data_IF_213573378921
#
_entry.id   IF_213573378921
#
_cell.length_a   1.000
_cell.length_b   1.000
_cell.length_c   1.000
_cell.angle_alpha   90.00
_cell.angle_beta   90.00
_cell.angle_gamma   90.00
#
_symmetry.space_group_name_H-M   'P 1'
#
loop_
_entity.id
_entity.type
_entity.pdbx_description
1 polymer ?
#
# COMPACT_ATOMS: atom_id res chain seq x y z
N UNK A 1 4.07 19.96 1.04
CA UNK A 1 4.80 19.01 1.69
C UNK A 1 5.18 18.07 0.57
N UNK A 2 6.84 18.43 0.51
CA UNK A 2 7.47 17.22 -0.81
C UNK A 2 7.33 16.21 -0.47
N UNK A 3 7.15 15.41 -1.47
CA UNK A 3 5.86 14.17 -1.65
C UNK A 3 7.51 12.89 -1.74
N UNK A 4 8.66 13.57 -2.67
CA UNK A 4 10.15 12.87 -3.32
C UNK A 4 10.74 12.52 -1.69
N UNK A 5 10.86 13.79 -1.00
CA UNK A 5 11.56 14.13 0.17
C UNK A 5 10.84 13.31 1.34
N UNK A 6 9.71 13.45 1.34
CA UNK A 6 9.16 12.63 2.10
C UNK A 6 9.06 11.07 2.32
N UNK A 7 9.35 10.17 1.03
CA UNK A 7 9.73 8.82 0.40
C UNK A 7 11.00 8.56 1.10
N UNK A 8 12.20 9.51 0.69
CA UNK A 8 13.31 9.94 1.52
C UNK A 8 13.48 9.34 2.71
N UNK A 9 12.78 10.50 3.50
CA UNK A 9 12.56 10.01 4.98
C UNK A 9 11.73 9.28 5.43
N UNK A 10 11.25 8.40 4.96
CA UNK A 10 10.54 7.18 5.36
C UNK A 10 11.60 6.30 5.16
N UNK A 11 12.00 5.84 4.01
CA UNK A 11 13.60 4.87 3.40
C UNK A 11 14.38 4.76 4.50
N UNK A 12 14.67 6.30 5.27
CA UNK A 12 15.83 6.39 6.40
C UNK A 12 14.93 5.79 7.30
N UNK A 13 13.96 6.24 8.10
CA UNK A 13 13.64 6.00 9.20
C UNK A 13 12.99 4.80 9.28
N UNK A 14 12.76 3.81 8.17
CA UNK A 14 12.90 2.34 8.07
C UNK A 14 14.09 1.77 8.44
N UNK A 15 15.64 2.28 7.98
CA UNK A 15 16.67 1.73 7.86
C UNK A 15 17.02 1.32 9.80
N UNK A 16 16.77 3.03 9.93
CA UNK A 16 17.40 3.31 11.57
C UNK A 16 16.21 2.57 11.77
N UNK A 17 14.95 2.16 12.28
CA UNK A 17 14.38 1.46 12.41
C UNK A 17 14.47 -0.40 12.74
N UNK A 18 15.23 -0.17 11.32
CA UNK A 18 15.82 -2.15 11.30
C UNK A 18 17.00 -2.21 11.93
N UNK A 19 17.80 -1.38 12.19
CA UNK A 19 18.87 -1.39 12.51
C UNK A 19 18.79 -1.37 14.12
N UNK A 20 18.00 -0.51 15.02
CA UNK A 20 17.72 -0.31 16.23
C UNK A 20 16.98 -0.90 16.77
N UNK A 21 15.76 -2.41 15.87
CA UNK A 21 15.50 -3.58 16.29
C UNK A 21 16.57 -4.95 16.27
N UNK A 22 17.33 -4.28 15.10
CA UNK A 22 18.28 -5.78 14.99
C UNK A 22 19.19 -5.56 16.64
N UNK A 23 19.75 -4.03 16.97
CA UNK A 23 20.52 -3.89 17.96
C UNK A 23 20.04 -4.77 18.99
N UNK A 24 18.99 -4.19 19.39
CA UNK A 24 17.79 -4.15 20.77
C UNK A 24 17.61 -5.64 20.63
N UNK A 25 17.55 -6.40 19.62
CA UNK A 25 17.67 -8.26 19.44
C UNK A 25 18.72 -9.02 20.26
N UNK A 26 19.89 -7.97 19.61
CA UNK A 26 21.28 -8.90 20.15
C UNK A 26 21.70 -8.14 22.01
N UNK A 27 21.10 -7.17 22.10
CA UNK A 27 21.69 -6.35 23.24
C UNK A 27 21.12 -7.47 24.82
N UNK A 28 19.89 -7.57 24.71
CA UNK A 28 18.67 -8.27 25.29
C UNK A 28 19.12 -9.54 26.14
N UNK A 29 19.45 -10.51 24.97
CA UNK A 29 20.07 -11.87 25.49
C UNK A 29 21.95 -11.50 25.87
N UNK A 30 22.78 -11.03 25.25
CA UNK A 30 23.74 -10.43 26.20
C UNK A 30 23.93 -10.35 27.30
N UNK A 31 22.95 -9.19 27.72
CA UNK A 31 22.70 -8.60 29.07
C UNK A 31 22.28 -9.97 29.99
N UNK A 32 21.64 -10.22 29.70
CA UNK A 32 21.00 -11.44 30.61
C UNK A 32 22.31 -12.42 30.78
N UNK A 33 23.22 -12.83 29.78
CA UNK A 33 24.38 -13.69 29.85
C UNK A 33 24.97 -13.06 30.86
N UNK A 34 25.66 -12.36 30.08
CA UNK A 34 26.78 -11.01 30.73
C UNK A 34 26.46 -10.77 32.80
N UNK A 35 25.01 -10.74 32.92
CA UNK A 35 24.40 -10.54 34.70
C UNK A 35 24.53 -11.85 35.07
N UNK A 36 24.34 -12.80 34.27
CA UNK A 36 24.62 -14.15 35.20
C UNK A 36 23.29 -14.61 35.67
N UNK A 37 22.30 -14.20 35.62
CA UNK A 37 21.09 -14.52 36.10
C UNK A 37 20.03 -15.11 34.99
N UNK A 38 20.07 -16.28 35.33
CA UNK A 38 19.78 -17.76 34.45
C UNK A 38 18.06 -18.05 35.93
N UNK A 39 17.70 -17.42 35.58
CA UNK A 39 16.63 -17.44 36.58
C UNK A 39 14.77 -17.71 35.31
N UNK A 40 14.39 -18.86 35.42
CA UNK A 40 13.18 -19.05 34.63
C UNK A 40 12.40 -17.94 33.99
N UNK A 41 12.25 -17.12 35.26
CA UNK A 41 11.00 -15.99 35.30
C UNK A 41 12.01 -15.03 33.92
N UNK A 42 13.44 -14.91 33.77
CA UNK A 42 13.66 -14.22 33.30
C UNK A 42 13.97 -14.12 31.67
N UNK A 43 14.37 -15.71 31.75
CA UNK A 43 14.25 -16.87 30.40
C UNK A 43 12.97 -16.39 29.84
N UNK A 44 11.96 -16.63 29.95
CA UNK A 44 10.50 -16.62 29.95
C UNK A 44 9.87 -15.07 29.35
N UNK A 45 10.36 -13.82 30.19
CA UNK A 45 10.43 -12.93 29.22
C UNK A 45 11.00 -12.14 28.64
N UNK A 46 12.10 -12.48 28.00
CA UNK A 46 12.86 -12.44 26.83
C UNK A 46 12.38 -13.06 26.17
N UNK A 47 12.04 -14.65 26.45
CA UNK A 47 10.88 -15.23 25.11
C UNK A 47 10.26 -14.22 24.58
N UNK A 48 9.25 -13.49 25.08
CA UNK A 48 8.50 -12.86 24.76
C UNK A 48 8.21 -11.48 24.59
N UNK A 49 9.62 -10.87 24.56
CA UNK A 49 9.87 -9.26 24.35
C UNK A 49 10.50 -10.60 22.99
N UNK A 50 11.39 -11.22 22.19
CA UNK A 50 11.51 -11.18 21.24
C UNK A 50 10.33 -11.53 20.86
N UNK A 51 9.43 -12.37 20.67
CA UNK A 51 8.54 -12.50 19.88
C UNK A 51 7.49 -11.42 19.55
N UNK A 52 7.76 -9.92 20.71
CA UNK A 52 7.10 -8.82 20.19
C UNK A 52 7.90 -8.31 19.21
N UNK A 53 9.38 -8.25 19.65
CA UNK A 53 9.84 -7.42 18.92
C UNK A 53 10.07 -7.94 16.98
N UNK A 54 9.80 -9.43 17.14
CA UNK A 54 9.89 -10.12 15.57
C UNK A 54 8.47 -9.20 14.88
N UNK A 55 7.25 -9.48 15.80
CA UNK A 55 6.15 -9.01 15.45
C UNK A 55 6.16 -7.77 14.83
N UNK A 56 6.54 -6.84 15.44
CA UNK A 56 7.14 -5.48 15.05
C UNK A 56 7.33 -5.09 13.72
N UNK A 57 8.87 -5.58 13.67
CA UNK A 57 9.21 -6.18 12.15
C UNK A 57 8.44 -6.28 11.22
N UNK A 58 7.80 -7.51 11.27
CA UNK A 58 7.36 -8.37 10.40
C UNK A 58 6.01 -7.28 9.90
N UNK A 59 5.30 -6.32 10.78
CA UNK A 59 4.44 -5.46 10.72
C UNK A 59 5.01 -4.24 9.81
N UNK A 60 6.35 -3.88 9.92
CA UNK A 60 6.92 -2.61 9.62
C UNK A 60 7.16 -2.89 8.31
N UNK A 61 7.76 -4.29 7.93
CA UNK A 61 7.90 -4.98 6.60
C UNK A 61 6.89 -4.94 5.65
N UNK A 62 6.01 -4.98 6.35
CA UNK A 62 4.77 -5.52 5.61
C UNK A 62 4.06 -4.03 5.08
N UNK A 63 3.82 -2.86 5.86
CA UNK A 63 3.43 -2.19 5.67
C UNK A 63 4.00 -1.13 4.82
N UNK A 64 5.33 -0.92 4.78
CA UNK A 64 6.16 -0.08 3.62
C UNK A 64 6.46 -0.94 2.16
N UNK A 65 6.37 -2.41 2.19
CA UNK A 65 6.30 -2.71 0.95
C UNK A 65 6.01 -2.63 -0.03
N UNK A 66 5.77 -1.52 -1.27
CA UNK A 66 5.64 -1.58 -2.24
C UNK A 66 6.22 -1.23 -3.02
N UNK A 67 6.42 -2.16 -4.26
CA UNK A 67 7.34 -1.75 -5.79
C UNK A 67 6.45 -1.66 -6.66
N UNK A 68 6.67 -1.14 -7.86
CA UNK A 68 5.46 -1.05 -9.22
C UNK A 68 6.65 -1.07 -10.23
N UNK A 69 6.06 -1.63 -11.41
CA UNK A 69 7.01 -1.60 -12.67
C UNK A 69 5.75 -1.31 -13.72
N UNK A 70 5.90 -0.62 -14.83
CA UNK A 70 5.09 -0.45 -15.69
C UNK A 70 5.88 -0.95 -17.00
N UNK A 71 5.69 -2.21 -17.98
CA UNK A 71 5.68 -2.79 -19.02
C UNK A 71 5.12 -2.23 -20.27
N UNK A 72 4.57 -0.78 -20.67
CA UNK A 72 4.03 -0.30 -21.35
C UNK A 72 2.50 -1.02 -21.73
N UNK A 73 2.21 -2.13 -20.75
CA UNK A 73 0.85 -3.17 -21.56
C UNK A 73 0.51 -3.22 -20.26
N UNK A 74 1.16 -3.73 -18.89
CA UNK A 74 1.10 -4.20 -17.42
C UNK A 74 1.74 -3.59 -16.62
N UNK A 75 0.73 -3.28 -15.43
CA UNK A 75 1.55 -2.80 -14.77
C UNK A 75 1.81 -3.87 -13.52
N UNK A 76 2.94 -4.15 -13.38
CA UNK A 76 3.11 -4.89 -12.40
C UNK A 76 3.42 -4.57 -10.81
N UNK A 77 2.79 -4.86 -9.78
CA UNK A 77 2.89 -4.55 -8.35
C UNK A 77 3.04 -5.80 -7.77
N UNK A 78 4.39 -5.61 -6.68
CA UNK A 78 5.02 -6.58 -5.80
C UNK A 78 4.31 -5.56 -4.46
N UNK A 79 4.11 -6.63 -3.58
CA UNK A 79 2.91 -5.94 -2.10
C UNK A 79 3.19 -6.56 -1.27
N UNK A 80 3.69 -6.08 0.13
CA UNK A 80 3.79 -6.88 1.23
C UNK A 80 4.99 -7.80 1.74
N UNK A 81 4.75 -8.73 2.43
CA UNK A 81 6.06 -8.97 3.07
C UNK A 81 5.73 -10.58 2.36
N UNK A 82 4.46 -10.91 2.15
CA UNK A 82 4.55 -12.40 1.11
C UNK A 82 5.00 -12.05 -0.68
N UNK A 83 5.61 -10.94 -0.42
CA UNK A 83 5.37 -10.02 -2.45
C UNK A 83 4.84 -10.98 -3.01
N UNK A 84 3.41 -10.48 -2.88
CA UNK A 84 2.12 -11.14 -4.07
C UNK A 84 2.51 -10.23 -4.79
N UNK A 85 2.24 -10.78 -6.40
CA UNK A 85 2.56 -10.24 -7.56
C UNK A 85 1.29 -9.71 -8.44
N UNK A 86 0.77 -8.74 -8.58
CA UNK A 86 -0.75 -8.30 -8.82
C UNK A 86 0.15 -7.62 -10.43
N UNK A 87 -0.45 -8.30 -11.38
CA UNK A 87 -0.19 -7.80 -12.60
C UNK A 87 -2.05 -6.92 -13.41
N UNK A 88 -2.04 -6.01 -13.32
CA UNK A 88 -2.94 -5.29 -13.99
C UNK A 88 -2.71 -4.73 -15.73
N UNK A 89 -3.80 -5.19 -16.32
CA UNK A 89 -3.93 -4.96 -17.37
C UNK A 89 -4.78 -3.56 -17.50
N UNK A 90 -4.08 -2.34 -18.06
CA UNK A 90 -4.18 -0.82 -17.59
C UNK A 90 -5.73 -0.88 -18.52
N UNK A 91 -6.09 -1.38 -19.93
CA UNK A 91 -7.05 -1.43 -20.68
C UNK A 91 -8.50 -2.38 -19.97
N UNK A 92 -8.47 -3.14 -19.16
CA UNK A 92 -9.03 -3.44 -18.62
C UNK A 92 -9.59 -2.53 -17.36
N UNK A 93 -9.04 -1.82 -17.06
CA UNK A 93 -9.48 -1.64 -15.64
C UNK A 93 -10.54 -0.02 -16.21
N UNK A 94 -11.45 -0.42 -15.62
CA UNK A 94 -13.09 0.56 -15.36
C UNK A 94 -13.15 1.92 -14.64
N UNK A 95 -12.53 1.19 -12.99
CA UNK A 95 -12.89 2.30 -12.07
C UNK A 95 -11.47 2.78 -11.00
N UNK A 96 -11.00 3.99 -10.99
CA UNK A 96 -9.91 3.64 -9.86
C UNK A 96 -10.50 4.59 -8.97
N UNK A 97 -10.82 4.59 -7.43
CA UNK A 97 -11.06 5.31 -6.81
C UNK A 97 -9.85 5.22 -5.59
N UNK A 98 -9.56 6.42 -4.72
CA UNK A 98 -9.31 6.58 -3.62
C UNK A 98 -10.41 6.77 -2.18
N UNK A 99 -10.04 6.30 -1.41
CA UNK A 99 -10.76 6.08 0.14
C UNK A 99 -9.74 6.17 1.44
N UNK A 100 -9.86 7.51 1.66
CA UNK A 100 -9.15 7.80 2.65
C UNK A 100 -9.51 7.35 4.56
N UNK A 101 -8.72 6.54 4.88
CA UNK A 101 -9.03 5.68 6.10
C UNK A 101 -7.70 6.43 6.99
N UNK A 102 -8.77 6.30 8.11
CA UNK A 102 -8.00 6.97 9.43
C UNK A 102 -7.16 5.61 10.11
N UNK A 103 -5.89 5.50 9.89
CA UNK A 103 -5.11 3.91 10.94
C UNK A 103 -5.40 4.47 12.19
N UNK A 104 -5.90 3.37 12.62
CA UNK A 104 -5.75 3.68 14.70
C UNK A 104 -4.60 4.12 15.02
N UNK A 105 -3.45 3.18 14.36
CA UNK A 105 -2.25 3.43 15.01
C UNK A 105 -1.19 5.11 13.95
N UNK A 106 -1.82 5.38 13.36
CA UNK A 106 -1.21 6.96 13.04
C UNK A 106 -2.17 7.81 12.70
N UNK A 107 -1.71 9.63 13.50
CA UNK A 107 -2.24 10.78 12.90
C UNK A 107 -2.60 11.20 11.92
N UNK A 108 -1.23 10.17 10.84
CA UNK A 108 -1.54 11.09 9.56
C UNK A 108 -2.65 10.32 8.78
N UNK A 109 -3.32 11.11 8.01
CA UNK A 109 -4.39 10.36 6.99
C UNK A 109 -3.91 9.57 5.59
N UNK A 110 -4.23 8.39 5.79
CA UNK A 110 -3.58 7.50 4.88
C UNK A 110 -4.63 6.90 3.77
N UNK A 111 -4.41 6.56 2.64
CA UNK A 111 -5.78 6.41 1.75
C UNK A 111 -5.61 4.92 0.82
N UNK A 112 -6.13 4.05 0.51
CA UNK A 112 -6.69 2.86 -0.26
C UNK A 112 -6.83 3.43 -1.56
N UNK A 113 -5.96 2.28 -2.52
CA UNK A 113 -6.91 2.74 -3.65
C UNK A 113 -7.51 1.26 -4.17
N UNK A 114 -8.96 1.57 -4.70
CA UNK A 114 -9.77 0.25 -4.87
C UNK A 114 -9.72 0.61 -6.70
N UNK A 115 -9.36 -0.56 -7.37
CA UNK A 115 -9.32 -0.70 -8.58
C UNK A 115 -10.94 -1.56 -9.20
N UNK A 116 -11.22 -1.50 -9.89
CA UNK A 116 -12.15 -2.07 -10.63
C UNK A 116 -12.02 -2.25 -11.75
N UNK A 117 -12.50 -3.99 -12.36
CA UNK A 117 -11.62 -4.16 -13.54
C UNK A 117 -12.83 -5.44 -14.42
N UNK A 118 -13.03 -5.12 -15.33
CA UNK A 118 -14.16 -6.23 -16.36
C UNK A 118 -13.46 -8.04 -16.49
N UNK A 119 -11.77 -8.01 -16.18
CA UNK A 119 -11.58 -8.94 -16.04
C UNK A 119 -11.13 -9.34 -14.79
N UNK A 120 -10.82 -11.00 -14.35
CA UNK A 120 -10.16 -11.25 -13.41
C UNK A 120 -8.58 -11.16 -13.92
N UNK A 121 -7.80 -11.04 -13.48
CA UNK A 121 -5.94 -10.53 -13.51
C UNK A 121 -5.92 -12.02 -12.57
N UNK A 122 -4.47 -12.52 -13.06
CA UNK A 122 -3.93 -14.20 -12.87
C UNK A 122 -3.44 -14.10 -11.68
N UNK A 123 -3.91 -13.24 -10.78
CA UNK A 123 -3.34 -13.15 -9.40
C UNK A 123 -4.54 -13.26 -8.18
N UNK A 124 -4.53 -13.80 -7.42
CA UNK A 124 -5.73 -14.07 -6.06
C UNK A 124 -6.11 -13.30 -5.83
N UNK A 125 -5.42 -11.81 -5.54
CA UNK A 125 -6.01 -10.86 -4.77
C UNK A 125 -6.96 -10.12 -5.86
N UNK A 126 -7.72 -10.62 -7.08
CA UNK A 126 -8.55 -9.86 -8.10
C UNK A 126 -9.99 -10.62 -7.04
N UNK A 127 -10.73 -10.32 -6.84
CA UNK A 127 -12.17 -10.85 -6.05
C UNK A 127 -13.43 -10.21 -6.85
N UNK A 128 -14.37 -10.90 -6.80
CA UNK A 128 -15.43 -11.05 -7.94
C UNK A 128 -16.14 -9.68 -6.97
N UNK A 129 -16.88 -8.94 -7.25
CA UNK A 129 -17.76 -8.14 -6.50
C UNK A 129 -19.13 -8.31 -5.89
N UNK A 130 -19.28 -8.59 -4.57
CA UNK A 130 -19.81 -8.98 -4.08
C UNK A 130 -20.44 -7.94 -3.35
N UNK A 131 -21.88 -8.45 -2.80
CA UNK A 131 -23.12 -7.15 -1.70
C UNK A 131 -22.07 -6.39 -0.85
N UNK A 132 -21.33 -7.18 -0.19
CA UNK A 132 -20.35 -6.66 1.18
C UNK A 132 -19.99 -5.96 1.37
N UNK A 133 -18.79 -5.86 -0.35
CA UNK A 133 -17.96 -5.08 -0.56
C UNK A 133 -18.64 -3.93 -0.63
N UNK A 134 -19.69 -3.75 -1.63
CA UNK A 134 -20.82 -2.75 -2.26
C UNK A 134 -21.27 -1.93 -1.07
N UNK A 135 -21.33 -2.93 -0.05
CA UNK A 135 -21.77 -2.07 1.45
C UNK A 135 -21.09 -1.32 1.74
N UNK A 136 -19.57 -1.99 1.98
CA UNK A 136 -18.73 -1.08 3.06
C UNK A 136 -17.85 0.38 1.80
N UNK A 137 -18.19 -0.03 0.65
CA UNK A 137 -17.77 1.49 -0.19
C UNK A 137 -19.03 1.93 -0.86
N UNK A 138 -19.96 2.13 -0.53
CA UNK A 138 -21.13 3.35 -0.86
C UNK A 138 -21.06 4.20 -1.90
N UNK A 139 -20.05 4.85 -2.27
CA UNK A 139 -19.25 5.62 -3.64
C UNK A 139 -19.13 4.47 -4.77
N UNK A 140 -17.86 3.91 -4.91
CA UNK A 140 -18.05 2.64 -5.61
C UNK A 140 -19.18 2.23 -6.12
N UNK A 141 -20.28 1.33 -5.16
CA UNK A 141 -21.29 1.25 -5.08
C UNK A 141 -22.13 2.08 -6.17
N UNK A 142 -22.17 3.14 -6.01
CA UNK A 142 -23.14 4.12 -6.88
C UNK A 142 -22.18 4.28 -8.42
N UNK A 143 -21.36 4.23 -8.65
CA UNK A 143 -20.21 4.38 -9.79
C UNK A 143 -20.65 2.71 -10.67
N UNK A 144 -20.35 1.39 -9.68
CA UNK A 144 -20.61 0.52 -9.95
C UNK A 144 -22.17 -0.28 -10.54
N UNK A 145 -23.21 0.31 -9.94
CA UNK A 145 -24.50 -0.01 -10.18
C UNK A 145 -24.69 1.19 -11.87
N UNK A 146 -23.86 2.30 -11.69
CA UNK A 146 -24.26 3.21 -12.93
C UNK A 146 -23.47 1.97 -14.53
N UNK A 147 -22.83 1.48 -14.25
CA UNK A 147 -21.72 0.62 -15.03
C UNK A 147 -22.38 -0.69 -15.23
N UNK A 148 -23.44 -1.33 -14.26
CA UNK A 148 -24.07 -2.79 -14.60
C UNK A 148 -24.85 -2.32 -15.18
N UNK A 149 -26.19 -1.16 -15.27
CA UNK A 149 -27.07 -1.05 -15.97
C UNK A 149 -26.68 -1.05 -17.59
N UNK A 150 -25.56 -0.39 -18.30
CA UNK A 150 -24.84 -0.14 -19.29
C UNK A 150 -24.17 -0.93 -20.06
N UNK A 151 -23.93 -2.35 -18.66
CA UNK A 151 -23.44 -3.38 -19.48
C UNK A 151 -23.63 -4.65 -18.57
N UNK A 152 -24.74 -5.25 -18.38
CA UNK A 152 -25.50 -5.74 -17.39
C UNK A 152 -24.75 -7.91 -17.84
N UNK A 153 -24.21 -7.58 -18.76
CA UNK A 153 -23.59 -9.27 -18.83
C UNK A 153 -22.48 -9.34 -18.15
N UNK A 154 -21.39 -7.92 -18.12
CA UNK A 154 -20.15 -7.86 -17.33
C UNK A 154 -20.11 -8.39 -16.24
N UNK A 155 -19.24 -9.17 -16.01
CA UNK A 155 -18.43 -9.64 -14.32
C UNK A 155 -17.66 -8.73 -13.90
N UNK A 156 -17.45 -8.26 -12.76
CA UNK A 156 -16.58 -7.02 -12.37
C UNK A 156 -15.63 -7.84 -11.32
N UNK A 157 -14.75 -7.46 -11.23
CA UNK A 157 -13.48 -7.62 -10.38
C UNK A 157 -12.65 -6.48 -9.47
N UNK A 158 -12.42 -6.95 -8.09
CA UNK A 158 -12.14 -5.46 -7.53
C UNK A 158 -10.81 -5.98 -7.12
N UNK A 159 -9.68 -4.78 -6.79
CA UNK A 159 -8.76 -5.25 -5.81
C UNK A 159 -8.43 -4.31 -5.14
N UNK A 160 -7.96 -4.29 -3.97
CA UNK A 160 -8.11 -2.98 -2.80
C UNK A 160 -6.13 -2.84 -2.35
N UNK A 161 -5.44 -1.51 -2.77
CA UNK A 161 -4.44 -1.80 -2.50
C UNK A 161 -4.33 -0.72 -1.26
N UNK A 162 -4.01 -1.24 -0.25
CA UNK A 162 -3.72 -0.49 1.13
C UNK A 162 -2.09 -0.29 1.80
N UNK A 163 -1.36 -1.19 1.10
CA UNK A 163 -0.45 -0.95 1.86
C UNK A 163 0.79 0.10 0.54
N UNK A 164 1.97 0.16 1.30
CA UNK A 164 2.97 1.06 0.54
C UNK A 164 3.40 2.45 0.87
N UNK A 165 2.29 3.14 1.79
CA UNK A 165 2.11 4.23 2.41
C UNK A 165 2.76 5.38 0.93
N UNK A 166 3.58 6.41 1.92
CA UNK A 166 3.35 6.98 0.39
C UNK A 166 3.82 7.36 -0.84
N UNK A 167 4.18 5.61 -1.17
CA UNK A 167 4.51 4.83 -2.89
C UNK A 167 3.32 4.78 -3.45
N UNK A 168 2.52 4.64 -2.89
CA UNK A 168 0.49 4.87 -3.11
C UNK A 168 0.58 6.36 -4.62
N UNK A 169 1.50 7.61 -4.23
CA UNK A 169 1.01 8.80 -5.10
C UNK A 169 2.13 8.40 -6.04
N UNK A 170 3.08 7.92 -6.10
CA UNK A 170 4.01 7.91 -7.63
C UNK A 170 3.14 6.65 -7.99
N UNK A 171 2.70 5.88 -7.23
CA UNK A 171 2.00 4.48 -8.14
C UNK A 171 0.31 4.91 -8.72
N UNK A 172 -0.23 5.75 -8.21
CA UNK A 172 -1.41 6.70 -8.86
C UNK A 172 -1.55 7.47 -10.21
N UNK A 173 0.01 8.41 -9.65
CA UNK A 173 0.27 9.22 -11.28
C UNK A 173 0.30 7.63 -11.83
N UNK A 174 1.48 6.90 -11.95
CA UNK A 174 1.63 5.83 -12.89
C UNK A 174 0.36 5.11 -13.36
N UNK A 175 -0.40 4.86 -12.72
CA UNK A 175 -1.93 4.38 -13.07
C UNK A 175 -2.81 5.28 -13.58
N UNK A 176 -2.74 6.35 -13.67
CA UNK A 176 -3.00 7.94 -14.33
C UNK A 176 -2.38 7.51 -15.80
N UNK A 177 -1.55 7.88 -15.82
CA UNK A 177 -0.81 8.06 -17.29
C UNK A 177 -1.43 6.72 -18.28
N UNK A 178 -1.26 5.35 -17.41
CA UNK A 178 -0.97 4.25 -18.03
C UNK A 178 -2.42 3.52 -18.47
N UNK A 179 -3.25 4.05 -17.57
CA UNK A 179 -4.92 3.51 -17.91
C UNK A 179 -5.47 4.47 -17.97
N UNK A 180 -5.32 5.04 -19.71
CA UNK A 180 -6.35 5.71 -20.25
C UNK A 180 -7.87 6.00 -20.78
N UNK A 181 -7.90 4.79 -20.60
CA UNK A 181 -9.61 4.35 -20.22
C UNK A 181 -10.21 4.17 -19.17
N UNK A 182 -9.67 4.40 -18.05
CA UNK A 182 -10.41 4.38 -16.58
C UNK A 182 -10.79 5.19 -16.37
N UNK A 183 -11.78 5.26 -15.61
CA UNK A 183 -12.66 6.09 -14.86
C UNK A 183 -11.85 6.57 -13.54
N UNK A 184 -11.42 8.17 -13.35
CA UNK A 184 -11.08 8.40 -12.21
C UNK A 184 -12.06 9.28 -11.55
N UNK A 185 -12.21 8.65 -9.92
CA UNK A 185 -12.91 9.47 -9.26
C UNK A 185 -12.66 11.37 -8.86
N UNK A 186 -12.77 12.20 -8.09
CA UNK A 186 -12.87 13.31 -8.56
C UNK A 186 -11.91 13.04 -7.55
N UNK A 187 -11.52 12.82 -6.32
CA UNK A 187 -10.86 12.37 -4.62
C UNK A 187 -9.64 11.59 -5.27
N UNK A 188 -9.83 11.02 -6.33
CA UNK A 188 -8.41 10.20 -7.04
C UNK A 188 -7.85 11.55 -7.16
N UNK A 189 -8.02 12.02 -8.58
CA UNK A 189 -7.87 13.59 -9.45
C UNK A 189 -7.15 14.21 -8.22
N UNK A 190 -7.55 14.85 -7.47
CA UNK A 190 -7.29 15.46 -6.31
C UNK A 190 -5.74 14.95 -5.53
N UNK A 191 -5.77 13.67 -5.44
CA UNK A 191 -4.74 13.03 -5.02
C UNK A 191 -3.29 12.84 -6.08
N UNK A 192 -3.72 12.83 -6.70
CA UNK A 192 -2.52 13.12 -8.18
C UNK A 192 -2.50 14.56 -8.43
N UNK A 193 -3.21 15.46 -8.60
CA UNK A 193 -2.99 16.95 -8.51
C UNK A 193 -2.26 17.16 -7.16
N UNK A 194 -2.05 16.86 -6.14
CA UNK A 194 -1.18 17.19 -4.92
C UNK A 194 -0.19 16.22 -5.24
N UNK A 195 0.02 14.97 -5.84
CA UNK A 195 1.39 14.23 -5.78
C UNK A 195 2.36 15.35 -7.00
N UNK A 196 1.66 16.02 -7.89
CA UNK A 196 2.37 16.59 -9.21
C UNK A 196 3.12 18.07 -9.13
N UNK A 197 2.04 18.71 -8.22
CA UNK A 197 2.61 20.14 -7.36
C UNK A 197 3.14 20.22 -5.99
N UNK A 198 3.53 18.49 -5.45
CA UNK A 198 4.86 18.38 -4.70
C UNK A 198 5.64 17.59 -4.80
N UNK A 199 5.92 17.28 -5.84
CA UNK A 199 6.97 16.33 -6.48
C UNK A 199 8.36 17.26 -7.09
N UNK A 200 9.29 16.78 -6.87
CA UNK A 200 10.02 17.13 -7.28
C UNK A 200 10.47 16.86 -8.96
N UNK A 201 10.30 15.89 -9.58
CA UNK A 201 10.32 15.32 -10.65
C UNK A 201 9.39 16.49 -11.41
N UNK A 202 8.51 16.91 -11.09
CA UNK A 202 7.26 17.92 -11.42
C UNK A 202 7.88 19.33 -11.40
N UNK A 203 8.24 20.07 -10.22
CA UNK A 203 8.31 20.89 -10.30
C UNK A 203 10.04 21.57 -10.84
N UNK A 204 10.66 20.79 -10.81
CA UNK A 204 11.71 20.63 -11.63
C UNK A 204 11.77 20.92 -13.24
N UNK A 205 10.79 20.32 -13.95
CA UNK A 205 9.99 20.40 -15.06
C UNK A 205 9.55 21.33 -15.70
N UNK A 206 9.37 22.10 -14.69
CA UNK A 206 8.26 23.24 -14.60
C UNK A 206 9.32 24.32 -15.07
N UNK A 207 10.06 24.50 -14.58
CA UNK A 207 11.61 25.81 -14.61
C UNK A 207 12.21 25.25 -15.59
N UNK A 208 12.35 24.71 -16.63
CA UNK A 208 13.20 24.20 -17.90
C UNK A 208 11.98 24.56 -18.92
#
# INVERSE_FOLDING_TARGET
>A
MNIDKAIRKQKKSYKIFMLSMCFIFCVMPTALILARKFNIFYIIYLIVLEMLIFLAVVIRINNEFLKFSYDGYKLKLKMGIRRAKLSIICDKIVLVHVENYISKYRDNPNFRIIILSTSKFRNDRMILVHKEFLKRHSYVAHQYNKMKILHPENTFYYTIIKRGELNKYPLLDTIYKSCVYAHFTEETIERIKYYRENSENYIDNKKK
#
